data_IF_313000631916
#
_entry.id   IF_313000631916
#
_cell.length_a   1.000
_cell.length_b   1.000
_cell.length_c   1.000
_cell.angle_alpha   90.00
_cell.angle_beta   90.00
_cell.angle_gamma   90.00
#
_symmetry.space_group_name_H-M   'P 1'
#
loop_
_entity.id
_entity.type
_entity.pdbx_description
1 polymer ?
#
# COMPACT_ATOMS: atom_id res chain seq x y z
N UNK A 1 4.51 8.31 -9.05
CA UNK A 1 3.07 7.97 -9.81
C UNK A 1 2.02 7.74 -9.22
N UNK A 2 1.36 6.71 -8.78
CA UNK A 2 0.27 6.47 -8.26
C UNK A 2 -0.69 7.89 -6.95
N UNK A 3 0.94 8.51 -5.79
CA UNK A 3 -0.06 9.73 -5.38
C UNK A 3 -0.30 10.96 -5.92
N UNK A 4 0.67 11.03 -7.17
CA UNK A 4 0.43 12.03 -8.16
C UNK A 4 -1.03 12.15 -8.95
N UNK A 5 -1.17 11.51 -9.29
CA UNK A 5 -2.65 10.68 -10.05
C UNK A 5 -3.53 11.04 -9.07
N UNK A 6 -3.60 10.54 -8.23
CA UNK A 6 -4.95 10.73 -6.98
C UNK A 6 -4.93 11.68 -6.42
N UNK A 7 -3.60 12.39 -6.24
CA UNK A 7 -4.02 14.42 -5.72
C UNK A 7 -4.26 15.03 -6.75
N UNK A 8 -3.73 14.63 -8.58
CA UNK A 8 -4.46 15.74 -9.24
C UNK A 8 -6.15 15.31 -9.74
N UNK A 9 -6.54 14.02 -9.29
CA UNK A 9 -7.98 13.47 -9.50
C UNK A 9 -8.65 14.81 -7.93
N UNK A 10 -8.20 14.44 -7.19
CA UNK A 10 -8.78 15.16 -5.85
C UNK A 10 -9.00 16.48 -6.11
N UNK A 11 -7.79 17.59 -7.03
CA UNK A 11 -7.89 18.50 -6.96
C UNK A 11 -9.29 18.31 -8.23
N UNK A 12 -8.94 17.98 -9.21
CA UNK A 12 -9.45 18.57 -10.15
C UNK A 12 -11.43 18.22 -9.88
N UNK A 13 -11.80 17.27 -8.67
CA UNK A 13 -13.32 17.67 -8.33
C UNK A 13 -13.32 18.84 -7.39
N UNK A 14 -12.10 19.41 -6.58
CA UNK A 14 -12.29 20.59 -5.74
C UNK A 14 -12.44 21.83 -6.75
N UNK A 15 -11.67 21.76 -8.39
CA UNK A 15 -11.77 22.86 -8.75
C UNK A 15 -13.56 23.18 -9.31
N UNK A 16 -13.90 21.76 -9.71
CA UNK A 16 -15.27 21.51 -10.20
C UNK A 16 -16.43 21.91 -9.21
N UNK A 17 -15.95 21.85 -7.86
CA UNK A 17 -16.70 22.23 -6.38
C UNK A 17 -16.62 23.81 -6.42
N UNK A 18 -16.11 24.50 -6.62
CA UNK A 18 -15.44 25.87 -7.05
C UNK A 18 -16.50 26.57 -7.56
N UNK A 19 -15.97 25.80 -9.25
CA UNK A 19 -16.44 26.69 -10.07
C UNK A 19 -18.69 26.59 -10.41
N UNK A 20 -18.66 25.37 -9.47
CA UNK A 20 -20.16 25.08 -9.05
C UNK A 20 -20.95 26.37 -8.15
N UNK A 21 -19.63 26.47 -7.13
CA UNK A 21 -20.28 27.19 -5.82
C UNK A 21 -20.11 29.00 -6.42
N UNK A 22 -19.35 29.24 -7.15
CA UNK A 22 -18.97 30.17 -7.72
C UNK A 22 -20.07 30.82 -9.22
N UNK A 23 -20.90 29.91 -9.53
CA UNK A 23 -21.94 29.72 -10.56
C UNK A 23 -22.95 30.56 -9.78
N UNK A 24 -23.03 29.64 -8.54
CA UNK A 24 -24.20 29.62 -7.53
C UNK A 24 -24.17 31.25 -6.69
N UNK A 25 -23.07 31.83 -6.44
CA UNK A 25 -22.46 33.03 -5.61
C UNK A 25 -22.92 34.17 -7.02
N UNK A 26 -22.59 33.75 -8.02
CA UNK A 26 -23.00 34.85 -8.96
C UNK A 26 -24.71 35.28 -9.23
N UNK A 27 -25.40 34.20 -9.26
CA UNK A 27 -26.83 34.62 -9.56
C UNK A 27 -27.19 35.38 -8.25
N UNK A 28 -26.46 34.81 -7.40
CA UNK A 28 -27.28 35.53 -5.48
C UNK A 28 -26.50 37.21 -6.23
N UNK A 29 -24.86 37.55 -6.08
CA UNK A 29 -24.55 39.04 -5.79
C UNK A 29 -24.60 39.68 -7.05
N UNK A 30 -25.52 39.12 -8.62
CA UNK A 30 -25.53 39.78 -9.53
C UNK A 30 -26.92 41.30 -8.77
N UNK A 31 -27.43 40.83 -8.17
CA UNK A 31 -28.79 41.47 -7.53
C UNK A 31 -28.20 42.84 -6.90
N UNK A 32 -27.12 42.36 -6.17
CA UNK A 32 -26.46 43.62 -5.39
C UNK A 32 -25.66 44.15 -6.04
N UNK A 33 -24.54 43.78 -6.99
CA UNK A 33 -24.03 44.15 -7.38
C UNK A 33 -24.48 45.60 -8.72
N UNK A 34 -25.37 45.05 -9.42
CA UNK A 34 -26.60 46.41 -10.30
C UNK A 34 -27.36 47.04 -9.20
N UNK A 35 -27.68 46.95 -8.08
CA UNK A 35 -28.16 47.90 -6.76
C UNK A 35 -26.82 49.02 -7.03
N UNK A 36 -25.84 48.73 -6.42
CA UNK A 36 -24.77 49.46 -6.44
C UNK A 36 -23.93 50.32 -7.15
N UNK A 37 -24.37 49.62 -8.72
CA UNK A 37 -24.02 50.11 -9.98
C UNK A 37 -25.12 51.64 -9.99
N UNK A 38 -26.17 51.25 -9.84
CA UNK A 38 -27.31 52.31 -9.99
C UNK A 38 -27.19 53.35 -9.01
N UNK A 39 -26.73 53.29 -7.81
CA UNK A 39 -26.13 54.51 -6.56
C UNK A 39 -24.68 54.71 -7.03
N UNK A 40 -24.08 54.76 -8.49
CA UNK A 40 -22.89 55.40 -8.30
C UNK A 40 -21.60 54.67 -8.41
N UNK A 41 -21.87 53.61 -7.85
CA UNK A 41 -20.20 52.75 -6.86
C UNK A 41 -19.85 52.40 -8.27
N UNK A 42 -18.20 53.31 -8.26
CA UNK A 42 -17.29 52.78 -9.30
C UNK A 42 -16.67 51.35 -9.78
N UNK A 43 -17.02 50.62 -10.70
CA UNK A 43 -16.64 49.58 -11.14
C UNK A 43 -15.66 48.88 -10.63
N UNK A 44 -14.39 49.67 -10.26
CA UNK A 44 -12.91 49.14 -9.78
C UNK A 44 -12.98 49.15 -8.56
N UNK A 45 -14.04 49.30 -7.72
CA UNK A 45 -13.84 49.24 -6.23
C UNK A 45 -14.72 47.87 -5.64
N UNK A 46 -15.21 47.42 -6.78
CA UNK A 46 -16.62 46.40 -6.57
C UNK A 46 -15.59 45.10 -6.89
N UNK A 47 -14.71 45.19 -8.35
CA UNK A 47 -13.57 44.68 -8.67
C UNK A 47 -12.33 44.28 -7.67
N UNK A 48 -12.10 44.95 -6.84
CA UNK A 48 -10.88 45.09 -6.06
C UNK A 48 -11.40 44.76 -4.70
N UNK A 49 -12.67 44.56 -4.16
CA UNK A 49 -13.40 43.85 -2.96
C UNK A 49 -13.53 42.38 -3.31
N UNK A 50 -14.10 41.94 -4.85
CA UNK A 50 -13.65 40.63 -5.07
C UNK A 50 -12.69 40.19 -4.62
N UNK A 51 -11.97 41.06 -5.78
CA UNK A 51 -10.68 40.31 -5.50
C UNK A 51 -9.62 40.35 -4.52
N UNK A 52 -10.26 41.05 -2.98
CA UNK A 52 -9.25 41.08 -2.07
C UNK A 52 -10.47 39.66 -1.04
N UNK A 53 -11.83 39.81 -1.03
CA UNK A 53 -12.29 38.20 -0.41
C UNK A 53 -11.78 36.75 -1.18
N UNK A 54 -11.78 37.02 -2.68
CA UNK A 54 -10.81 35.55 -2.77
C UNK A 54 -9.78 35.40 -2.56
N UNK A 55 -8.87 36.14 -2.23
CA UNK A 55 -7.19 36.42 -1.92
C UNK A 55 -7.27 35.97 -0.73
N UNK A 56 -8.27 36.27 0.32
CA UNK A 56 -8.24 36.10 1.87
C UNK A 56 -8.40 34.40 1.90
N UNK A 57 -9.22 34.23 1.32
CA UNK A 57 -10.11 32.77 0.89
C UNK A 57 -8.71 31.68 0.51
N UNK A 58 -8.44 31.93 -0.46
CA UNK A 58 -6.93 31.21 -0.87
C UNK A 58 -6.17 31.18 0.09
N UNK A 59 -5.80 32.41 0.63
CA UNK A 59 -4.59 32.41 1.38
C UNK A 59 -4.91 31.56 2.85
N UNK A 60 -6.19 31.78 3.24
CA UNK A 60 -7.01 30.78 4.67
C UNK A 60 -6.67 28.97 4.24
N UNK A 61 -7.13 28.68 2.99
CA UNK A 61 -7.18 27.73 2.53
C UNK A 61 -5.62 27.14 2.48
N UNK A 62 -4.66 28.11 2.15
CA UNK A 62 -3.29 27.59 1.54
C UNK A 62 -2.46 27.58 3.06
N UNK A 63 -2.72 28.13 3.65
CA UNK A 63 -2.55 28.44 5.06
C UNK A 63 -2.78 27.08 5.82
N UNK A 64 -4.10 26.70 6.03
CA UNK A 64 -4.80 25.26 6.64
C UNK A 64 -3.79 23.70 6.36
N UNK A 65 -4.01 24.10 4.60
CA UNK A 65 -3.23 23.03 4.04
C UNK A 65 -1.86 22.63 4.22
N UNK A 66 -0.96 23.45 4.32
CA UNK A 66 0.69 23.59 4.68
C UNK A 66 0.05 22.78 6.19
N UNK A 67 -0.42 23.71 7.28
CA UNK A 67 -0.30 23.04 8.81
C UNK A 67 -0.59 21.64 8.55
N UNK A 68 -1.87 21.31 7.80
CA UNK A 68 -2.56 20.01 8.00
C UNK A 68 -1.19 18.85 7.56
N UNK A 69 -0.48 19.28 5.88
CA UNK A 69 0.45 18.31 5.52
C UNK A 69 1.24 18.37 6.46
N UNK A 70 1.88 19.05 7.46
CA UNK A 70 2.69 18.82 8.37
C UNK A 70 2.53 18.37 9.52
N UNK A 71 1.36 18.09 10.18
CA UNK A 71 0.68 16.97 10.93
C UNK A 71 0.24 15.65 10.67
N UNK A 72 -0.44 15.55 9.64
CA UNK A 72 -0.60 14.34 9.16
C UNK A 72 0.80 13.69 8.35
N UNK A 73 1.61 14.48 8.26
CA UNK A 73 2.98 13.46 7.95
C UNK A 73 3.55 12.89 8.76
N UNK A 74 3.60 13.73 10.07
CA UNK A 74 4.00 13.70 11.03
C UNK A 74 3.07 12.31 11.62
N UNK A 75 1.93 12.31 12.03
CA UNK A 75 1.19 11.27 12.51
C UNK A 75 1.13 9.66 11.56
N UNK A 76 1.67 10.10 10.40
CA UNK A 76 1.97 8.93 9.33
C UNK A 76 3.26 8.34 10.13
N UNK A 77 4.11 9.04 10.42
CA UNK A 77 5.52 8.38 10.73
C UNK A 77 5.32 7.99 12.05
N UNK A 78 4.64 8.87 12.50
CA UNK A 78 4.57 8.13 14.04
C UNK A 78 3.31 6.34 14.15
N UNK A 79 2.61 6.39 13.33
CA UNK A 79 1.96 5.23 13.12
C UNK A 79 2.54 3.87 11.94
N UNK A 80 4.18 4.38 11.60
CA UNK A 80 4.89 3.63 10.82
C UNK A 80 5.96 3.05 11.29
N UNK A 81 6.58 4.08 12.33
CA UNK A 81 7.55 3.98 13.13
C UNK A 81 7.51 2.94 14.19
N UNK A 82 7.73 1.55 13.91
CA UNK A 82 7.70 0.60 14.88
C UNK A 82 9.36 0.47 15.61
N UNK A 83 9.27 0.38 16.91
CA UNK A 83 10.70 0.18 17.58
C UNK A 83 12.02 -0.33 16.85
N UNK A 84 11.94 -1.10 15.89
CA UNK A 84 13.63 -1.52 15.39
C UNK A 84 13.51 -0.86 14.63
N UNK A 85 13.19 -0.01 13.77
CA UNK A 85 13.50 0.49 12.21
C UNK A 85 13.24 1.75 12.46
N UNK A 86 14.23 3.26 12.06
CA UNK A 86 13.40 4.16 12.14
C UNK A 86 13.56 4.42 10.80
N UNK A 87 12.57 4.43 10.27
CA UNK A 87 12.43 4.94 8.79
C UNK A 87 12.66 6.57 9.10
N UNK A 88 13.92 6.99 8.67
CA UNK A 88 13.99 8.47 8.11
C UNK A 88 13.68 8.70 6.76
N UNK A 89 12.37 8.79 6.64
CA UNK A 89 11.49 9.53 5.68
C UNK A 89 12.30 10.94 6.03
N UNK A 90 12.82 11.62 5.03
CA UNK A 90 13.24 13.56 4.91
C UNK A 90 12.02 14.07 4.84
N UNK A 91 11.28 14.03 5.76
CA UNK A 91 10.20 15.11 5.79
C UNK A 91 10.30 16.46 5.03
N UNK A 92 11.56 16.71 4.17
CA UNK A 92 11.81 18.02 3.61
C UNK A 92 10.70 18.24 3.13
N UNK A 93 10.14 19.49 2.89
CA UNK A 93 9.10 19.92 2.19
C UNK A 93 9.56 20.12 0.55
N UNK A 94 9.76 19.48 0.08
CA UNK A 94 9.65 19.19 -1.55
C UNK A 94 9.59 20.30 -2.08
N UNK A 95 10.59 20.89 -2.68
CA UNK A 95 10.07 22.36 -3.42
C UNK A 95 9.31 22.36 -4.25
N UNK A 96 9.42 21.00 -5.47
CA UNK A 96 8.61 20.69 -6.48
C UNK A 96 7.07 20.38 -5.99
N UNK A 97 6.73 19.91 -4.85
CA UNK A 97 5.25 19.98 -4.78
C UNK A 97 4.82 20.78 -3.88
N UNK A 98 5.17 21.89 -3.50
CA UNK A 98 5.50 23.25 -3.04
C UNK A 98 5.10 24.13 -4.11
N UNK A 99 6.14 24.53 -5.42
CA UNK A 99 5.70 25.19 -6.34
C UNK A 99 4.64 24.34 -7.54
N UNK A 100 4.42 23.31 -7.35
CA UNK A 100 3.09 22.42 -7.68
C UNK A 100 2.06 22.97 -7.55
N UNK A 101 2.07 23.20 -6.00
CA UNK A 101 0.61 23.48 -5.28
C UNK A 101 0.54 25.20 -5.07
N UNK A 102 1.51 25.76 -5.52
CA UNK A 102 1.26 27.12 -5.66
C UNK A 102 0.73 27.88 -7.02
N UNK A 103 1.79 26.77 -8.04
CA UNK A 103 1.14 27.13 -8.96
C UNK A 103 0.10 26.98 -9.27
N UNK A 104 -0.68 26.27 -8.50
CA UNK A 104 -2.06 25.28 -8.81
C UNK A 104 -3.21 26.52 -8.05
N UNK A 105 -2.33 27.17 -6.84
CA UNK A 105 -3.14 27.82 -6.02
C UNK A 105 -3.22 28.98 -7.07
N UNK A 106 -2.55 29.51 -7.68
CA UNK A 106 -2.53 30.42 -8.57
C UNK A 106 -2.93 30.42 -9.79
N UNK A 107 -3.32 29.46 -10.74
CA UNK A 107 -4.22 28.86 -11.56
C UNK A 107 -5.78 29.19 -10.82
N UNK A 108 -5.39 28.21 -9.94
CA UNK A 108 -7.18 28.14 -9.43
C UNK A 108 -7.51 30.21 -9.18
N UNK A 109 -7.37 30.54 -8.08
CA UNK A 109 -7.27 32.04 -8.03
C UNK A 109 -7.59 32.97 -9.25
N UNK A 110 -7.04 32.61 -10.72
CA UNK A 110 -6.88 33.30 -11.54
C UNK A 110 -8.24 32.98 -12.33
N UNK A 111 -8.20 31.85 -12.74
CA UNK A 111 -9.57 31.52 -13.45
C UNK A 111 -10.81 31.58 -12.54
N UNK A 112 -10.55 31.31 -11.71
CA UNK A 112 -11.87 31.50 -10.35
C UNK A 112 -12.44 33.03 -9.96
N UNK A 113 -11.27 33.38 -9.72
CA UNK A 113 -11.51 34.72 -9.10
C UNK A 113 -11.26 36.14 -10.09
N UNK A 114 -10.84 35.49 -11.36
CA UNK A 114 -10.91 36.92 -12.44
C UNK A 114 -12.00 36.64 -13.47
N UNK A 115 -12.45 35.58 -13.49
CA UNK A 115 -13.70 35.25 -14.07
C UNK A 115 -15.03 35.47 -13.98
N UNK A 116 -15.67 35.77 -12.84
CA UNK A 116 -16.90 36.36 -11.85
C UNK A 116 -16.51 38.14 -12.04
N UNK A 117 -15.34 37.95 -11.77
CA UNK A 117 -15.15 39.95 -11.59
C UNK A 117 -15.52 40.62 -12.97
N UNK A 118 -14.91 39.66 -14.10
CA UNK A 118 -14.99 40.41 -15.08
C UNK A 118 -16.23 40.38 -15.96
N UNK A 119 -17.07 39.05 -15.50
CA UNK A 119 -18.14 39.15 -16.43
C UNK A 119 -19.32 40.26 -15.44
N UNK A 120 -19.00 40.66 -14.37
CA UNK A 120 -20.09 41.26 -13.06
C UNK A 120 -19.78 42.44 -13.92
N UNK A 121 -18.61 43.01 -13.94
CA UNK A 121 -18.50 44.38 -14.96
C UNK A 121 -19.15 44.55 -16.23
N UNK A 122 -19.25 43.56 -16.95
CA UNK A 122 -19.93 43.70 -18.28
C UNK A 122 -20.70 44.51 -18.45
N UNK A 123 -22.26 43.81 -17.25
CA UNK A 123 -23.90 43.72 -17.16
C UNK A 123 -23.70 45.11 -17.49
N UNK A 124 -24.50 46.12 -18.39
CA UNK A 124 -24.90 47.38 -18.94
C UNK A 124 -25.95 47.30 -17.60
N UNK A 125 -26.03 48.55 -17.08
CA UNK A 125 -27.20 49.36 -15.74
C UNK A 125 -28.66 49.16 -16.52
N UNK A 126 -28.55 49.08 -18.31
CA UNK A 126 -29.69 49.51 -18.90
C UNK A 126 -30.21 48.28 -19.27
N UNK A 127 -29.63 47.29 -19.60
CA UNK A 127 -30.11 45.81 -19.25
C UNK A 127 -30.65 44.93 -17.80
N UNK A 128 -30.11 45.58 -16.99
CA UNK A 128 -30.80 44.75 -15.95
C UNK A 128 -32.24 45.32 -15.21
N UNK A 129 -32.97 46.29 -16.06
CA UNK A 129 -34.21 46.67 -15.67
C UNK A 129 -35.68 46.13 -16.65
N UNK A 130 -34.83 45.70 -17.91
CA UNK A 130 -35.41 45.08 -18.93
C UNK A 130 -35.66 43.75 -18.97
N UNK A 131 -34.82 42.95 -17.87
CA UNK A 131 -35.06 41.79 -18.33
C UNK A 131 -35.84 40.66 -18.14
N UNK A 132 -37.14 41.63 -17.61
CA UNK A 132 -38.02 40.71 -16.96
C UNK A 132 -38.58 39.88 -18.32
N UNK A 133 -38.11 40.01 -19.60
CA UNK A 133 -39.22 39.71 -20.95
C UNK A 133 -38.06 39.02 -21.91
N UNK A 134 -36.72 39.35 -21.83
CA UNK A 134 -35.49 38.80 -22.97
C UNK A 134 -34.78 37.76 -22.54
N UNK A 135 -35.32 37.14 -21.29
CA UNK A 135 -33.91 36.62 -20.27
C UNK A 135 -34.51 35.26 -21.04
N UNK A 136 -35.27 34.21 -21.91
CA UNK A 136 -35.17 33.10 -22.08
C UNK A 136 -34.05 32.31 -23.27
N UNK A 137 -32.93 33.47 -24.04
CA UNK A 137 -32.46 32.65 -24.26
C UNK A 137 -30.95 32.41 -23.63
N UNK A 138 -30.58 33.69 -22.97
CA UNK A 138 -29.21 33.73 -22.54
C UNK A 138 -29.08 32.90 -21.53
N UNK A 139 -30.44 32.87 -20.35
CA UNK A 139 -30.73 31.85 -19.79
C UNK A 139 -30.48 30.14 -19.95
N UNK A 140 -30.55 30.19 -20.94
CA UNK A 140 -30.70 28.15 -21.71
C UNK A 140 -29.55 27.97 -22.17
N UNK A 141 -27.87 28.80 -22.10
CA UNK A 141 -26.48 28.60 -22.35
C UNK A 141 -25.68 28.64 -20.98
N UNK A 142 -26.36 29.15 -20.12
CA UNK A 142 -25.34 28.92 -18.43
C UNK A 142 -26.43 28.14 -17.97
N UNK A 143 -27.59 27.68 -18.23
CA UNK A 143 -28.69 26.51 -17.76
C UNK A 143 -27.50 25.20 -18.20
N UNK A 144 -27.18 24.80 -19.28
CA UNK A 144 -26.48 24.25 -20.42
C UNK A 144 -25.26 24.01 -19.75
N UNK A 145 -24.21 25.19 -19.82
CA UNK A 145 -22.94 25.23 -18.64
C UNK A 145 -23.05 24.52 -17.87
N UNK A 146 -23.44 25.12 -16.86
CA UNK A 146 -24.01 24.57 -15.20
C UNK A 146 -24.33 23.09 -14.35
N UNK A 147 -25.31 22.81 -15.90
CA UNK A 147 -25.40 21.06 -16.02
C UNK A 147 -24.91 20.36 -16.45
N UNK A 148 -23.74 20.72 -17.42
CA UNK A 148 -22.89 19.99 -17.86
C UNK A 148 -21.52 20.20 -16.69
N UNK A 149 -21.31 21.05 -16.47
CA UNK A 149 -20.37 21.12 -14.86
C UNK A 149 -21.08 20.29 -13.79
N UNK A 150 -22.06 20.37 -13.41
CA UNK A 150 -22.95 18.94 -12.22
C UNK A 150 -22.66 17.59 -13.15
N UNK A 151 -23.08 17.31 -13.88
CA UNK A 151 -22.71 15.82 -14.77
C UNK A 151 -21.17 15.11 -14.87
N UNK A 152 -20.47 16.55 -14.98
CA UNK A 152 -19.26 16.38 -14.87
C UNK A 152 -18.34 15.93 -13.27
N UNK A 153 -18.91 16.68 -12.56
CA UNK A 153 -18.88 16.74 -11.09
C UNK A 153 -19.62 15.06 -10.19
N UNK A 154 -20.67 15.20 -10.36
CA UNK A 154 -21.08 13.57 -10.35
C UNK A 154 -20.09 12.43 -11.09
N UNK A 155 -20.02 12.42 -12.21
CA UNK A 155 -19.65 11.73 -13.02
C UNK A 155 -17.87 11.31 -12.36
N UNK A 156 -17.57 12.09 -11.95
CA UNK A 156 -16.16 12.31 -11.49
C UNK A 156 -16.34 11.69 -9.72
N UNK A 157 -16.63 12.15 -9.59
CA UNK A 157 -16.72 11.47 -7.72
C UNK A 157 -17.30 10.10 -7.95
N UNK A 158 -18.33 9.77 -9.22
CA UNK A 158 -18.35 8.29 -9.40
C UNK A 158 -17.30 7.45 -9.31
N UNK A 159 -16.61 8.02 -10.17
CA UNK A 159 -15.47 7.36 -10.54
C UNK A 159 -14.60 7.04 -9.53
N UNK A 160 -14.42 8.00 -8.88
CA UNK A 160 -13.40 8.04 -7.36
C UNK A 160 -14.16 7.03 -6.45
N UNK A 161 -15.28 7.21 -6.30
CA UNK A 161 -16.02 6.09 -5.13
C UNK A 161 -15.80 4.71 -6.11
N UNK A 162 -15.81 4.60 -6.97
CA UNK A 162 -15.87 3.24 -7.91
C UNK A 162 -14.29 2.78 -7.88
N UNK A 163 -13.27 3.30 -7.85
CA UNK A 163 -11.91 3.26 -7.62
C UNK A 163 -11.61 2.66 -6.37
N UNK A 164 -11.59 4.03 -5.30
CA UNK A 164 -11.77 3.32 -3.73
C UNK A 164 -12.02 2.16 -3.32
N UNK A 165 -13.39 2.08 -3.55
CA UNK A 165 -14.38 0.56 -3.95
C UNK A 165 -13.80 -0.62 -4.30
N UNK A 166 -13.05 -0.41 -5.52
CA UNK A 166 -12.51 -1.25 -6.21
C UNK A 166 -11.16 -1.63 -5.57
N UNK A 167 -10.30 -1.06 -4.95
CA UNK A 167 -9.02 -0.92 -4.69
C UNK A 167 -9.26 -1.44 -3.04
N UNK A 168 -10.48 -0.87 -2.19
CA UNK A 168 -10.98 -1.64 -0.75
C UNK A 168 -10.91 -3.27 -1.42
N UNK A 169 -11.73 -3.71 -2.31
CA UNK A 169 -11.90 -4.62 -2.98
C UNK A 169 -10.50 -5.81 -3.30
N UNK A 170 -10.06 -4.96 -3.91
CA UNK A 170 -8.48 -5.66 -4.18
C UNK A 170 -8.00 -5.95 -3.08
N UNK A 171 -7.87 -4.77 -1.64
CA UNK A 171 -6.64 -5.53 -0.78
C UNK A 171 -7.51 -6.49 0.19
N UNK A 172 -8.79 -6.22 0.22
CA UNK A 172 -9.60 -7.62 1.29
C UNK A 172 -9.12 -8.89 0.21
N UNK A 173 -8.91 -8.76 -1.25
CA UNK A 173 -8.92 -9.99 -1.85
C UNK A 173 -7.34 -10.70 -1.66
N UNK A 174 -6.64 -9.41 -1.84
CA UNK A 174 -4.92 -10.07 -1.69
C UNK A 174 -4.92 -10.41 -0.10
N UNK A 175 -5.90 -9.90 0.98
CA UNK A 175 -5.39 -10.46 2.84
C UNK A 175 -6.50 -11.92 2.84
N UNK A 176 -7.26 -12.10 1.88
CA UNK A 176 -7.45 -13.30 1.69
C UNK A 176 -7.18 -14.65 0.70
N UNK A 177 -6.02 -13.99 0.05
CA UNK A 177 -5.51 -14.90 -1.09
C UNK A 177 -4.48 -16.50 -0.32
N UNK A 178 -4.71 -17.10 -0.23
CA UNK A 178 -4.19 -18.48 0.48
C UNK A 178 -2.42 -18.96 0.30
N UNK A 179 -2.18 -18.10 1.25
CA UNK A 179 -0.64 -17.92 1.45
C UNK A 179 0.10 -19.63 1.52
N UNK A 180 -0.80 -20.91 1.72
CA UNK A 180 -0.65 -22.19 1.88
C UNK A 180 -0.19 -22.40 3.50
N UNK A 181 -0.29 -20.73 4.75
CA UNK A 181 -0.16 -21.29 5.69
C UNK A 181 -1.33 -20.06 6.36
N UNK A 182 -1.48 -20.39 8.22
CA UNK A 182 -2.35 -19.53 8.49
C UNK A 182 -1.43 -18.21 9.12
N UNK A 183 -2.41 -17.03 8.80
CA UNK A 183 -1.66 -15.76 8.76
C UNK A 183 -2.63 -15.44 10.01
N UNK A 184 -3.72 -15.93 10.88
CA UNK A 184 -4.43 -14.69 11.87
C UNK A 184 -3.86 -15.91 13.43
N UNK A 185 -3.99 -15.10 14.10
CA UNK A 185 -3.43 -15.97 15.72
C UNK A 185 -1.78 -16.11 15.73
N UNK A 186 -1.26 -15.99 15.24
CA UNK A 186 0.15 -16.14 14.88
C UNK A 186 1.06 -14.90 15.33
N UNK A 187 1.48 -15.06 16.50
CA UNK A 187 2.27 -14.06 17.01
C UNK A 187 3.65 -14.72 16.55
N UNK A 188 4.77 -13.53 16.38
CA UNK A 188 6.40 -13.72 15.55
C UNK A 188 6.93 -12.96 16.64
N UNK A 189 7.90 -13.63 17.48
CA UNK A 189 9.07 -13.12 18.32
C UNK A 189 10.18 -13.43 17.61
N UNK A 190 11.40 -12.22 18.09
CA UNK A 190 12.34 -12.19 17.43
C UNK A 190 14.04 -12.56 18.89
N UNK A 191 14.62 -12.84 18.62
CA UNK A 191 15.51 -13.97 19.98
C UNK A 191 16.65 -12.81 19.45
N UNK A 192 17.58 -11.90 20.22
CA UNK A 192 18.52 -11.16 19.24
C UNK A 192 19.25 -11.61 20.30
N UNK A 193 19.99 -12.97 19.92
CA UNK A 193 21.55 -13.71 20.94
C UNK A 193 22.91 -12.66 20.80
N UNK A 194 22.91 -12.04 19.84
CA UNK A 194 24.40 -10.86 20.27
C UNK A 194 23.57 -9.84 21.44
N UNK A 195 22.86 -9.57 21.41
CA UNK A 195 22.03 -8.71 22.90
C UNK A 195 22.34 -9.21 23.89
N UNK A 196 22.01 -10.72 24.18
CA UNK A 196 22.18 -11.59 25.10
C UNK A 196 23.03 -12.15 25.38
N UNK A 197 24.48 -11.47 24.53
CA UNK A 197 25.43 -12.21 24.89
C UNK A 197 26.14 -13.81 24.96
N UNK A 198 24.99 -14.31 24.14
CA UNK A 198 24.68 -15.92 24.08
C UNK A 198 25.80 -16.84 22.99
N UNK A 199 26.84 -17.53 23.39
CA UNK A 199 28.10 -17.81 22.79
C UNK A 199 26.87 -19.06 21.90
N UNK A 200 27.76 -19.20 20.43
CA UNK A 200 27.16 -20.13 19.35
C UNK A 200 26.58 -21.35 19.93
N UNK A 201 27.56 -22.31 20.62
CA UNK A 201 27.60 -23.71 21.28
C UNK A 201 26.06 -23.55 22.46
N UNK A 202 26.05 -22.49 23.36
CA UNK A 202 24.64 -22.80 24.11
C UNK A 202 23.75 -22.54 23.31
N UNK A 203 23.27 -21.49 22.10
CA UNK A 203 22.39 -21.26 21.20
C UNK A 203 21.16 -22.30 20.98
N UNK A 204 21.62 -23.34 21.23
CA UNK A 204 20.67 -24.62 20.22
C UNK A 204 19.79 -25.16 21.80
N UNK A 205 20.79 -25.20 22.77
CA UNK A 205 20.14 -25.20 24.12
C UNK A 205 19.09 -24.69 24.66
N UNK A 206 19.49 -23.82 24.80
CA UNK A 206 18.49 -21.87 25.00
C UNK A 206 17.58 -21.98 24.26
N UNK A 207 17.16 -22.30 22.58
CA UNK A 207 16.42 -22.12 22.18
C UNK A 207 15.39 -23.20 22.62
N UNK A 208 15.66 -24.93 22.78
CA UNK A 208 14.62 -25.77 23.32
C UNK A 208 14.33 -25.43 24.35
N UNK A 209 15.04 -25.01 25.54
CA UNK A 209 14.29 -24.51 26.80
C UNK A 209 13.52 -23.99 26.79
N UNK A 210 13.41 -22.72 25.55
CA UNK A 210 12.93 -21.96 24.96
C UNK A 210 11.71 -21.85 24.35
N UNK A 211 11.46 -22.78 24.19
CA UNK A 211 10.82 -23.18 23.05
C UNK A 211 9.71 -23.99 23.88
N UNK A 212 10.14 -24.98 24.75
CA UNK A 212 9.51 -25.64 25.64
C UNK A 212 8.89 -24.70 26.70
N UNK A 213 9.46 -24.07 27.34
CA UNK A 213 8.65 -23.00 28.61
C UNK A 213 7.50 -22.43 27.71
N UNK A 214 7.83 -21.76 26.27
CA UNK A 214 6.50 -21.03 25.25
C UNK A 214 5.30 -22.08 25.58
N UNK A 215 5.74 -23.16 25.40
CA UNK A 215 4.73 -24.39 24.88
C UNK A 215 3.89 -24.65 26.03
N UNK A 216 4.61 -24.22 27.48
CA UNK A 216 3.88 -24.37 28.16
C UNK A 216 2.66 -23.47 29.14
N UNK A 217 3.18 -21.95 28.18
CA UNK A 217 1.98 -21.18 28.72
C UNK A 217 0.64 -21.50 28.64
N UNK A 218 -0.30 -20.80 29.19
CA UNK A 218 -1.60 -20.82 28.73
C UNK A 218 -2.28 -19.70 27.51
N UNK A 219 -2.79 -20.94 26.51
CA UNK A 219 -3.27 -19.76 25.52
C UNK A 219 -2.65 -20.10 24.35
N UNK A 220 -1.19 -21.34 25.15
CA UNK A 220 -0.27 -21.28 23.45
C UNK A 220 -0.91 -22.57 22.91
N UNK A 221 -1.36 -22.53 21.89
CA UNK A 221 -1.47 -24.13 21.12
C UNK A 221 -0.22 -24.76 20.70
N UNK A 222 0.51 -23.76 19.75
CA UNK A 222 1.81 -25.03 19.32
C UNK A 222 2.86 -23.43 19.49
N UNK A 223 3.99 -23.85 19.04
CA UNK A 223 5.21 -22.80 19.16
C UNK A 223 6.46 -23.83 18.21
N UNK A 224 7.24 -22.89 17.94
CA UNK A 224 8.14 -23.79 16.73
C UNK A 224 8.82 -22.15 16.32
N UNK A 225 10.31 -23.03 15.87
CA UNK A 225 11.47 -21.85 15.30
C UNK A 225 11.69 -21.95 13.74
N UNK A 226 11.71 -20.63 13.71
CA UNK A 226 11.88 -20.53 11.83
C UNK A 226 12.82 -19.48 11.76
N UNK A 227 14.17 -19.65 10.85
CA UNK A 227 14.95 -18.88 10.29
C UNK A 227 15.02 -18.13 9.76
N UNK A 228 13.53 -17.74 8.74
CA UNK A 228 13.21 -17.03 7.77
C UNK A 228 11.71 -16.39 7.96
N UNK A 229 11.41 -15.46 8.35
CA UNK A 229 9.74 -15.42 8.80
C UNK A 229 8.98 -15.50 7.26
N UNK A 230 8.28 -15.91 7.07
CA UNK A 230 7.46 -16.22 5.53
C UNK A 230 7.18 -13.87 5.28
N UNK A 231 6.91 -13.92 3.78
CA UNK A 231 6.62 -12.50 3.47
C UNK A 231 7.74 -11.30 4.05
N UNK A 232 8.69 -11.71 4.97
CA UNK A 232 9.46 -10.82 5.63
C UNK A 232 10.02 -10.13 4.20
N UNK A 233 10.40 -10.55 3.29
CA UNK A 233 11.40 -10.11 2.07
C UNK A 233 12.87 -10.94 1.93
N UNK A 234 12.96 -11.67 3.11
CA UNK A 234 14.55 -12.09 3.19
C UNK A 234 14.25 -13.52 2.59
N UNK A 235 15.27 -13.94 2.24
CA UNK A 235 15.03 -15.76 1.40
C UNK A 235 16.83 -16.07 1.31
N UNK A 236 16.89 -16.90 1.77
CA UNK A 236 18.44 -17.64 1.24
C UNK A 236 17.65 -19.15 -0.13
N UNK A 237 18.92 -18.93 -1.02
CA UNK A 237 18.63 -19.68 -2.14
C UNK A 237 19.87 -20.49 -2.64
N UNK A 238 20.04 -21.35 -2.90
CA UNK A 238 21.02 -22.21 -3.26
C UNK A 238 20.34 -23.46 -4.35
N UNK A 239 21.36 -23.81 -5.15
CA UNK A 239 21.23 -24.79 -6.65
C UNK A 239 21.10 -25.65 -5.88
N UNK A 240 20.11 -27.29 -6.27
CA UNK A 240 19.77 -28.55 -5.91
C UNK A 240 19.82 -28.83 -7.41
N UNK A 241 20.75 -29.81 -7.36
CA UNK A 241 20.22 -31.45 -8.18
C UNK A 241 19.51 -32.60 -8.20
N UNK A 242 19.55 -33.61 -8.47
CA UNK A 242 18.69 -34.78 -8.16
C UNK A 242 20.26 -36.05 -8.80
N UNK A 243 20.32 -37.48 -8.40
CA UNK A 243 21.00 -38.02 -9.05
C UNK A 243 20.64 -38.93 -10.14
N UNK A 244 21.16 -38.46 -11.21
CA UNK A 244 20.94 -38.94 -12.53
C UNK A 244 20.02 -37.74 -13.46
N UNK A 245 19.94 -36.60 -12.67
CA UNK A 245 19.68 -35.29 -13.41
C UNK A 245 20.85 -34.67 -14.54
N UNK A 246 20.50 -34.12 -15.50
CA UNK A 246 21.10 -33.31 -16.19
C UNK A 246 22.08 -32.11 -15.72
N UNK A 247 23.49 -32.56 -14.94
CA UNK A 247 24.48 -31.49 -14.53
C UNK A 247 23.78 -29.89 -14.52
N UNK A 248 22.65 -29.94 -15.43
CA UNK A 248 23.21 -28.03 -16.54
C UNK A 248 21.92 -27.77 -15.88
N UNK A 249 20.92 -28.79 -15.97
CA UNK A 249 19.52 -28.47 -14.63
C UNK A 249 19.64 -28.11 -13.46
N UNK A 250 20.08 -27.33 -13.00
CA UNK A 250 19.68 -26.98 -11.37
C UNK A 250 18.68 -26.15 -10.83
N UNK A 251 18.12 -26.19 -10.00
CA UNK A 251 16.98 -25.65 -9.41
C UNK A 251 17.29 -24.88 -8.31
N UNK A 252 16.94 -23.80 -8.33
CA UNK A 252 17.37 -22.84 -7.25
C UNK A 252 16.02 -22.25 -6.21
N UNK A 253 15.95 -23.18 -5.40
CA UNK A 253 14.82 -23.04 -4.41
C UNK A 253 15.42 -22.29 -3.55
N UNK A 254 14.15 -21.67 -2.76
CA UNK A 254 14.08 -21.36 -1.52
C UNK A 254 14.64 -22.34 -0.04
N UNK A 255 15.32 -22.29 0.58
CA UNK A 255 15.58 -22.60 1.45
C UNK A 255 14.86 -21.99 2.86
N UNK A 256 14.79 -22.63 4.19
CA UNK A 256 14.36 -22.33 5.14
C UNK A 256 14.48 -23.19 6.32
N UNK A 257 14.87 -22.60 7.29
CA UNK A 257 15.30 -23.57 8.63
C UNK A 257 14.10 -23.42 9.24
N UNK A 258 13.65 -24.31 9.87
CA UNK A 258 12.28 -24.88 11.17
C UNK A 258 12.51 -25.93 11.83
N UNK A 259 11.83 -25.49 12.97
CA UNK A 259 11.71 -26.78 14.10
C UNK A 259 10.88 -27.76 13.49
N UNK A 260 10.42 -28.97 14.87
CA UNK A 260 9.81 -29.49 14.20
C UNK A 260 8.23 -29.24 15.26
N UNK A 261 7.02 -29.04 14.43
CA UNK A 261 6.07 -28.45 15.04
C UNK A 261 5.60 -26.93 14.12
N UNK A 262 6.22 -26.63 13.15
CA UNK A 262 6.65 -25.59 12.61
C UNK A 262 4.88 -25.81 11.92
N UNK A 263 5.13 -26.91 10.48
CA UNK A 263 4.10 -27.13 9.78
C UNK A 263 2.27 -26.60 10.77
N UNK A 264 2.48 -27.69 12.08
CA UNK A 264 1.55 -27.18 12.85
C UNK A 264 0.95 -26.17 13.15
N UNK A 265 1.81 -25.55 13.98
CA UNK A 265 2.05 -24.10 14.30
C UNK A 265 1.46 -23.25 13.01
N UNK A 266 1.75 -23.29 11.72
CA UNK A 266 1.72 -22.42 10.52
C UNK A 266 0.46 -23.13 9.95
N UNK A 267 -0.34 -24.25 10.40
CA UNK A 267 -1.32 -25.04 9.67
C UNK A 267 -1.01 -25.16 8.58
N UNK A 268 0.38 -25.53 8.25
CA UNK A 268 0.30 -25.92 7.18
C UNK A 268 -0.05 -27.74 6.59
N UNK A 269 -0.07 -27.51 5.24
CA UNK A 269 -0.95 -29.08 4.56
C UNK A 269 0.19 -30.12 4.62
N UNK A 270 0.82 -30.73 5.10
CA UNK A 270 1.28 -32.25 4.87
C UNK A 270 0.78 -33.11 3.90
N UNK A 271 1.25 -33.57 2.67
CA UNK A 271 0.54 -34.21 1.91
C UNK A 271 1.32 -35.99 1.59
N UNK A 272 2.09 -36.00 2.04
CA UNK A 272 2.99 -37.08 2.33
C UNK A 272 4.09 -36.63 3.54
N UNK A 273 4.50 -37.93 3.89
CA UNK A 273 5.74 -38.17 4.98
C UNK A 273 5.31 -37.74 6.57
N UNK A 274 6.57 -37.26 7.01
CA UNK A 274 6.15 -36.58 7.86
C UNK A 274 6.60 -35.30 8.38
N UNK A 275 6.22 -34.61 9.34
CA UNK A 275 6.92 -33.17 10.11
C UNK A 275 9.02 -33.67 10.63
N UNK A 276 9.02 -32.44 11.22
CA UNK A 276 10.60 -32.71 11.69
C UNK A 276 10.27 -33.30 13.34
N UNK A 277 10.74 -34.32 13.72
CA UNK A 277 10.78 -34.21 15.14
C UNK A 277 12.36 -34.95 15.84
N UNK A 278 12.09 -35.07 17.02
CA UNK A 278 12.89 -35.66 17.75
C UNK A 278 14.57 -35.92 17.52
N UNK A 279 14.28 -37.00 16.38
CA UNK A 279 15.19 -37.65 15.46
C UNK A 279 15.94 -37.12 14.41
N UNK A 280 15.86 -35.70 14.33
CA UNK A 280 16.04 -35.21 13.12
C UNK A 280 16.99 -33.93 13.82
N UNK A 281 18.38 -34.42 14.36
CA UNK A 281 19.68 -33.75 15.07
C UNK A 281 20.92 -33.42 14.06
N UNK A 282 21.24 -32.73 14.42
CA UNK A 282 22.76 -32.14 13.89
C UNK A 282 23.51 -33.49 13.32
N UNK A 283 23.28 -34.93 14.07
CA UNK A 283 24.07 -35.42 13.90
C UNK A 283 23.30 -36.90 13.07
N UNK A 284 22.00 -36.68 12.81
CA UNK A 284 21.15 -37.27 11.82
C UNK A 284 21.59 -37.18 10.55
N UNK A 285 21.34 -38.39 9.59
CA UNK A 285 21.34 -38.17 8.14
C UNK A 285 20.45 -36.39 8.63
N UNK A 286 21.05 -35.96 7.32
CA UNK A 286 20.17 -34.30 6.61
C UNK A 286 19.04 -34.75 6.04
N UNK A 287 17.87 -34.19 6.68
CA UNK A 287 16.18 -34.16 6.18
C UNK A 287 15.87 -32.71 5.64
N UNK A 288 15.03 -33.02 4.51
CA UNK A 288 14.18 -31.58 4.06
C UNK A 288 12.58 -32.10 4.22
N UNK A 289 11.83 -31.11 4.19
CA UNK A 289 10.38 -31.16 3.84
C UNK A 289 10.28 -30.07 2.67
N UNK A 290 10.01 -31.15 1.44
CA UNK A 290 9.48 -29.71 -0.11
C UNK A 290 8.25 -29.64 -0.08
N UNK A 291 7.91 -28.77 -0.58
CA UNK A 291 6.65 -28.51 -1.23
C UNK A 291 6.17 -28.96 -2.86
N UNK A 292 5.23 -29.14 -3.35
CA UNK A 292 4.26 -29.42 -4.59
C UNK A 292 5.46 -28.94 -5.45
N UNK A 293 5.48 -27.52 -5.45
CA UNK A 293 6.19 -26.98 -6.53
C UNK A 293 7.98 -26.90 -6.70
N UNK A 294 8.86 -27.29 -5.90
CA UNK A 294 9.86 -28.37 -5.61
C UNK A 294 9.80 -29.89 -5.81
N UNK A 295 9.10 -30.63 -5.83
CA UNK A 295 8.51 -31.74 -6.13
C UNK A 295 8.58 -31.76 -7.80
N UNK A 296 7.72 -31.25 -8.31
CA UNK A 296 7.19 -31.12 -9.63
C UNK A 296 8.32 -30.27 -10.51
N UNK A 297 8.72 -29.40 -10.50
CA UNK A 297 10.44 -28.36 -10.88
C UNK A 297 11.34 -29.90 -11.21
N UNK A 298 11.89 -30.72 -9.90
CA UNK A 298 12.63 -31.26 -10.10
C UNK A 298 12.10 -32.79 -10.73
N UNK A 299 11.24 -33.12 -11.45
CA UNK A 299 10.90 -34.10 -11.43
C UNK A 299 10.82 -35.72 -10.15
N UNK A 300 10.04 -35.08 -9.99
CA UNK A 300 10.13 -35.92 -8.27
C UNK A 300 8.97 -36.91 -8.02
N UNK A 301 8.01 -36.49 -9.19
CA UNK A 301 7.07 -37.23 -9.19
C UNK A 301 5.91 -37.18 -8.07
N UNK A 302 5.07 -37.77 -8.02
CA UNK A 302 3.68 -37.70 -7.06
C UNK A 302 4.03 -37.88 -5.71
N UNK A 303 4.86 -38.22 -4.97
CA UNK A 303 5.22 -38.50 -3.95
C UNK A 303 7.20 -38.53 -4.00
N UNK A 304 7.37 -37.65 -3.42
CA UNK A 304 9.11 -37.37 -3.37
C UNK A 304 9.72 -37.98 -2.16
N UNK A 305 8.88 -38.46 -0.75
CA UNK A 305 9.59 -39.19 0.07
C UNK A 305 10.46 -40.48 0.35
N UNK A 306 11.55 -40.15 0.43
CA UNK A 306 12.86 -40.95 0.67
C UNK A 306 13.54 -40.89 -0.37
N UNK A 307 13.29 -39.77 -1.70
CA UNK A 307 14.38 -39.21 -2.00
C UNK A 307 15.67 -38.17 -2.04
N UNK A 308 16.50 -38.25 -2.39
CA UNK A 308 17.44 -37.64 -2.63
C UNK A 308 17.70 -36.44 -3.18
N UNK A 309 18.00 -35.37 -2.73
CA UNK A 309 18.72 -34.32 -3.77
C UNK A 309 20.56 -33.39 -3.03
N UNK A 310 21.00 -33.32 -4.13
CA UNK A 310 22.14 -32.58 -3.76
C UNK A 310 21.78 -30.99 -3.64
N UNK A 311 22.46 -30.46 -2.32
CA UNK A 311 22.59 -28.78 -2.59
C UNK A 311 24.27 -28.14 -3.06
N UNK A 312 24.48 -27.50 -3.98
CA UNK A 312 25.12 -26.97 -3.91
C UNK A 312 26.54 -26.67 -3.10
N UNK A 313 27.76 -26.85 -3.15
CA UNK A 313 28.93 -26.18 -2.09
C UNK A 313 28.78 -24.88 -2.12
N UNK A 314 29.24 -24.10 -1.11
CA UNK A 314 29.35 -22.53 -0.39
C UNK A 314 30.65 -22.37 -0.27
N UNK A 315 30.97 -21.15 -0.55
CA UNK A 315 32.79 -21.05 -0.07
C UNK A 315 32.88 -21.56 1.46
N UNK A 316 31.71 -21.83 2.06
CA UNK A 316 31.74 -21.83 4.20
C UNK A 316 31.13 -23.78 3.66
N UNK A 317 30.35 -24.33 2.85
CA UNK A 317 29.67 -25.14 3.33
C UNK A 317 30.69 -26.38 2.09
N UNK A 318 30.22 -27.54 2.39
CA UNK A 318 30.64 -28.30 1.52
C UNK A 318 29.47 -28.96 0.45
N UNK A 319 29.50 -29.55 -0.43
CA UNK A 319 28.11 -30.02 -1.09
C UNK A 319 27.32 -31.10 -0.01
N UNK A 320 26.48 -31.04 0.05
CA UNK A 320 25.38 -31.62 1.22
C UNK A 320 24.15 -32.79 0.90
N UNK A 321 23.88 -33.50 1.03
CA UNK A 321 22.86 -34.56 0.56
C UNK A 321 22.10 -34.09 1.41
N UNK A 322 20.27 -34.50 1.15
CA UNK A 322 19.45 -34.03 2.01
C UNK A 322 18.60 -35.45 1.86
N UNK A 323 17.86 -36.28 2.17
CA UNK A 323 16.60 -37.03 2.17
C UNK A 323 15.43 -36.28 2.44
N UNK A 324 14.56 -36.74 1.33
CA UNK A 324 13.66 -35.97 1.53
C UNK A 324 11.99 -36.85 2.58
N UNK A 325 11.91 -36.39 3.76
CA UNK A 325 10.97 -37.18 4.61
C UNK A 325 9.60 -36.07 4.68
N UNK A 326 8.94 -35.54 3.93
CA UNK A 326 7.77 -34.59 4.10
C UNK A 326 7.81 -34.24 2.65
N UNK A 327 6.31 -33.74 2.27
CA UNK A 327 5.93 -33.45 0.90
C UNK A 327 4.43 -32.18 1.42
N UNK A 328 4.71 -30.99 1.56
CA UNK A 328 4.03 -30.27 1.54
C UNK A 328 2.56 -29.42 0.80
N UNK A 329 1.75 -28.91 0.55
CA UNK A 329 1.06 -27.91 -0.19
C UNK A 329 2.54 -27.00 -0.34
N UNK A 330 1.82 -26.13 -2.02
CA UNK A 330 2.44 -24.45 -2.10
C UNK A 330 2.07 -24.34 -0.95
N UNK A 331 3.07 -23.53 -0.70
CA UNK A 331 3.35 -21.88 0.09
C UNK A 331 3.85 -21.09 -0.57
N UNK A 332 3.68 -19.73 0.28
CA UNK A 332 4.05 -18.17 -0.23
C UNK A 332 5.61 -17.93 0.50
N UNK A 333 6.52 -17.15 -0.10
CA UNK A 333 7.40 -17.05 0.59
C UNK A 333 8.14 -15.76 0.62
N UNK A 334 8.22 -14.87 -0.45
CA UNK A 334 8.83 -13.54 -0.44
C UNK A 334 7.35 -12.82 -0.44
N UNK A 335 6.43 -12.94 -1.00
CA UNK A 335 5.12 -11.92 -0.92
C UNK A 335 4.01 -12.30 -1.34
N UNK A 336 2.75 -11.94 -1.05
CA UNK A 336 1.82 -12.73 -1.33
C UNK A 336 0.97 -12.75 -3.35
N UNK A 337 1.67 -12.14 -3.90
CA UNK A 337 1.71 -11.65 -5.86
C UNK A 337 2.05 -12.69 -6.25
N UNK A 338 3.22 -13.48 -5.54
CA UNK A 338 4.11 -14.45 -6.72
C UNK A 338 3.72 -15.50 -6.97
N UNK A 339 3.96 -16.49 -7.53
CA UNK A 339 3.84 -17.56 -7.64
C UNK A 339 4.24 -18.44 -6.78
N UNK A 340 3.78 -20.25 -6.88
CA UNK A 340 4.70 -21.01 -5.43
C UNK A 340 5.65 -21.34 -5.95
N UNK A 341 6.82 -20.55 -5.22
CA UNK A 341 8.44 -21.58 -5.53
C UNK A 341 8.57 -22.30 -5.26
N UNK A 342 9.11 -23.14 -5.64
CA UNK A 342 10.06 -24.09 -4.75
C UNK A 342 10.69 -23.79 -3.82
N UNK A 343 10.35 -24.51 -2.53
CA UNK A 343 11.14 -23.82 -1.22
C UNK A 343 11.25 -25.66 -0.48
N UNK A 344 12.19 -25.90 0.10
CA UNK A 344 13.33 -26.57 0.84
C UNK A 344 13.05 -26.14 2.09
N UNK A 345 12.39 -26.76 3.34
CA UNK A 345 12.40 -26.74 4.77
C UNK A 345 14.05 -27.58 5.57
N UNK A 346 14.51 -27.01 6.27
CA UNK A 346 15.21 -27.78 6.74
C UNK A 346 15.62 -27.96 8.20
N UNK A 347 15.96 -28.95 9.05
CA UNK A 347 15.49 -29.50 10.42
C UNK A 347 17.46 -28.90 11.18
#
# INVERSE_FOLDING_TARGET
MLLLVTAGLVLLIACANLAHLLLARATIRGHEIAVRLAIGASRGRLIRQLMTESLLLAAAGAALGLLLSGTLSRFLVAMLGTEGNPLFLDLDPDPRMLTFTAGLASLTCLLFGLMPALRATRISPGDAMKTSSRSLTASRELFGLRQALVVSQVALSLVLLVGALLFSGSLRNLLAVDAGFQQNGVLIAEVDFPRFKIPSERRGGFKRDLLERIRALPNVYSAAEVGIVPLSGGGIDNNVWIDGSDPTRKLEPNFNWISGGYLKTMAMILLAGRDFDDRDTPTSPRVAIVNQSFAGRLGLGTNPVGKRFRREATPSEPELVFEIVGLIRGTKYYNLREEFRPIAFLS
#
